data_IF_183030819301
#
_entry.id   IF_183030819301
#
_cell.length_a   1.000
_cell.length_b   1.000
_cell.length_c   1.000
_cell.angle_alpha   90.00
_cell.angle_beta   90.00
_cell.angle_gamma   90.00
#
_symmetry.space_group_name_H-M   'P 1'
#
loop_
_entity.id
_entity.type
_entity.pdbx_description
1 polymer ?
#
# COMPACT_ATOMS: atom_id res chain seq x y z
N UNK A 1 -7.72 10.02 53.83
CA UNK A 1 -6.72 9.30 52.53
C UNK A 1 -7.14 8.02 51.82
N UNK A 2 -8.23 8.11 50.85
CA UNK A 2 -8.44 6.77 50.39
C UNK A 2 -9.32 7.06 48.54
N UNK A 3 -8.71 8.40 48.29
CA UNK A 3 -8.91 8.89 46.93
C UNK A 3 -8.01 8.56 46.01
N UNK A 4 -7.02 8.94 46.21
CA UNK A 4 -5.57 9.23 45.41
C UNK A 4 -5.02 7.94 44.63
N UNK A 5 -5.43 6.95 44.41
CA UNK A 5 -4.73 5.86 43.89
C UNK A 5 -5.21 5.17 42.85
N UNK A 6 -6.17 5.66 41.73
CA UNK A 6 -7.52 5.32 40.66
C UNK A 6 -7.05 5.77 39.44
N UNK A 7 -5.97 6.97 39.47
CA UNK A 7 -6.06 8.07 37.94
C UNK A 7 -4.35 7.45 37.41
N UNK A 8 -4.06 6.71 37.43
CA UNK A 8 -2.79 6.24 36.91
C UNK A 8 -2.56 5.16 35.65
N UNK A 9 -3.80 4.72 34.89
CA UNK A 9 -4.01 3.53 34.03
C UNK A 9 -4.71 3.47 32.79
N UNK A 10 -4.04 4.72 32.67
CA UNK A 10 -4.92 4.99 31.44
C UNK A 10 -3.73 5.82 30.17
N UNK A 11 -2.45 5.35 29.58
CA UNK A 11 -1.81 5.97 28.79
C UNK A 11 -0.64 4.62 28.29
N UNK A 12 -1.37 3.72 27.46
CA UNK A 12 -0.41 2.81 26.97
C UNK A 12 -1.57 2.41 25.63
N UNK A 13 -2.03 2.64 24.82
CA UNK A 13 -2.63 2.18 23.73
C UNK A 13 -2.73 2.93 22.70
N UNK A 14 -1.21 3.43 21.93
CA UNK A 14 -1.42 4.23 20.86
C UNK A 14 -0.09 4.26 20.38
N UNK A 15 0.45 3.15 19.84
CA UNK A 15 1.40 2.83 18.80
C UNK A 15 1.47 1.77 17.86
N UNK A 16 0.30 1.14 17.43
CA UNK A 16 0.43 -0.31 16.87
C UNK A 16 -0.36 0.31 15.12
N UNK A 17 -0.24 1.52 14.91
CA UNK A 17 -1.08 1.81 13.57
C UNK A 17 -0.26 1.78 12.57
N UNK A 18 1.15 2.31 12.74
CA UNK A 18 2.33 2.71 11.73
C UNK A 18 2.91 1.52 10.95
N UNK A 19 2.98 0.61 11.91
CA UNK A 19 4.12 -0.69 11.37
C UNK A 19 3.00 -1.38 10.12
N UNK A 20 1.67 -1.88 10.77
CA UNK A 20 0.84 -2.08 9.68
C UNK A 20 0.64 -1.89 8.01
N UNK A 21 1.07 -0.26 7.92
CA UNK A 21 0.61 0.33 7.36
C UNK A 21 2.23 0.44 5.98
N UNK A 22 2.94 0.55 6.71
CA UNK A 22 4.55 0.48 5.52
C UNK A 22 4.86 -1.77 5.13
N UNK A 23 3.99 -2.66 6.10
CA UNK A 23 3.71 -3.67 5.20
C UNK A 23 2.70 -3.69 4.35
N UNK A 24 1.96 -3.41 4.82
CA UNK A 24 0.82 -3.01 3.69
C UNK A 24 1.06 -2.46 2.13
N UNK A 25 2.11 -1.62 2.20
CA UNK A 25 2.54 -0.90 0.77
C UNK A 25 3.74 -1.54 0.28
N UNK A 26 4.19 -2.56 0.94
CA UNK A 26 5.17 -3.29 0.60
C UNK A 26 4.97 -4.49 -0.32
N UNK A 27 3.46 -5.04 0.58
CA UNK A 27 2.41 -6.17 -0.23
C UNK A 27 2.49 -5.17 -1.98
N UNK A 28 1.69 -4.65 -1.66
CA UNK A 28 0.93 -3.95 -2.86
C UNK A 28 2.06 -3.28 -4.31
N UNK A 29 3.55 -3.61 -3.61
CA UNK A 29 4.49 -3.01 -4.54
C UNK A 29 4.95 -4.40 -4.96
N UNK A 30 4.85 -5.82 -4.20
CA UNK A 30 5.08 -7.22 -4.70
C UNK A 30 3.93 -7.50 -6.02
N UNK A 31 2.70 -7.68 -5.25
CA UNK A 31 1.53 -7.93 -6.28
C UNK A 31 1.72 -6.73 -7.98
N UNK A 32 2.27 -5.85 -7.55
CA UNK A 32 1.99 -5.22 -8.85
C UNK A 32 3.29 -5.52 -9.43
N UNK A 33 4.29 -5.74 -9.01
CA UNK A 33 5.75 -6.36 -10.06
C UNK A 33 4.93 -7.74 -10.53
N UNK A 34 4.69 -8.72 -9.55
CA UNK A 34 3.88 -9.98 -9.66
C UNK A 34 3.21 -9.88 -11.30
N UNK A 35 1.76 -9.19 -11.31
CA UNK A 35 1.45 -8.74 -12.54
C UNK A 35 1.90 -8.10 -13.15
N UNK A 36 3.13 -7.66 -13.27
CA UNK A 36 3.47 -7.18 -14.56
C UNK A 36 4.26 -8.10 -15.35
N UNK A 37 4.86 -8.61 -14.40
CA UNK A 37 5.94 -10.40 -15.04
C UNK A 37 5.18 -10.89 -15.86
N UNK A 38 3.69 -11.83 -14.97
CA UNK A 38 2.35 -12.53 -15.65
C UNK A 38 2.45 -11.47 -16.74
N UNK A 39 1.93 -10.77 -17.17
CA UNK A 39 1.75 -9.89 -18.14
C UNK A 39 2.94 -9.92 -19.12
N UNK A 40 3.88 -9.91 -18.95
CA UNK A 40 5.11 -9.86 -19.95
C UNK A 40 4.76 -11.54 -20.37
N UNK A 41 4.48 -12.82 -19.24
CA UNK A 41 4.59 -14.00 -19.79
C UNK A 41 3.68 -14.66 -20.77
N UNK A 42 2.23 -13.65 -20.44
CA UNK A 42 1.52 -14.03 -21.49
C UNK A 42 1.56 -13.97 -22.85
N UNK A 43 2.14 -11.82 -22.85
CA UNK A 43 2.51 -11.44 -24.21
C UNK A 43 3.36 -12.30 -24.62
N UNK A 44 4.42 -13.42 -24.37
CA UNK A 44 5.47 -13.88 -25.04
C UNK A 44 4.68 -15.77 -25.56
N UNK A 45 3.36 -16.14 -24.96
CA UNK A 45 3.01 -17.15 -25.11
C UNK A 45 1.60 -16.93 -26.15
N UNK A 46 1.52 -18.39 -26.84
CA UNK A 46 0.78 -18.05 -27.59
C UNK A 46 -0.43 -19.55 -28.17
N UNK A 47 -1.14 -19.15 -28.92
CA UNK A 47 -2.32 -20.18 -28.96
C UNK A 47 -3.11 -20.46 -27.68
N UNK A 48 -3.42 -21.46 -27.09
CA UNK A 48 -4.05 -21.97 -26.00
C UNK A 48 -3.25 -21.51 -24.33
N UNK A 49 -2.29 -21.49 -24.65
CA UNK A 49 -1.25 -21.25 -23.56
C UNK A 49 -1.65 -19.99 -23.39
N UNK A 50 -1.62 -18.97 -24.36
CA UNK A 50 -2.06 -17.28 -24.21
C UNK A 50 -3.24 -17.60 -23.43
N UNK A 51 -4.08 -18.11 -23.74
CA UNK A 51 -5.79 -18.14 -23.83
C UNK A 51 -5.69 -18.20 -22.18
N UNK A 52 -4.86 -19.42 -21.94
CA UNK A 52 -4.63 -20.11 -20.37
C UNK A 52 -4.08 -19.04 -19.64
N UNK A 53 -3.13 -18.24 -19.52
CA UNK A 53 -2.28 -16.90 -18.84
C UNK A 53 -2.78 -15.78 -19.03
N UNK A 54 -3.52 -15.39 -19.89
CA UNK A 54 -4.74 -14.72 -20.06
C UNK A 54 -6.05 -14.67 -19.09
N UNK A 55 -6.50 -15.80 -18.65
CA UNK A 55 -7.34 -16.14 -17.52
C UNK A 55 -6.82 -15.83 -16.57
N UNK A 56 -5.45 -16.21 -16.17
CA UNK A 56 -5.01 -15.69 -14.59
C UNK A 56 -4.47 -14.64 -14.04
N UNK A 57 -3.91 -13.72 -15.45
CA UNK A 57 -4.15 -12.03 -15.62
C UNK A 57 -5.14 -11.98 -15.25
N UNK A 58 -6.66 -12.13 -15.85
CA UNK A 58 -7.53 -11.13 -15.58
C UNK A 58 -7.75 -11.80 -13.98
N UNK A 59 -7.87 -13.04 -13.39
CA UNK A 59 -7.59 -13.23 -12.15
C UNK A 59 -6.80 -12.39 -11.29
N UNK A 60 -6.04 -11.83 -11.37
CA UNK A 60 -4.90 -11.04 -10.68
C UNK A 60 -5.22 -9.44 -11.34
N UNK A 61 -6.13 -9.04 -12.13
CA UNK A 61 -6.65 -8.25 -11.88
C UNK A 61 -7.16 -7.02 -10.92
N UNK A 62 -7.70 -7.77 -10.49
CA UNK A 62 -8.49 -7.29 -8.79
C UNK A 62 -7.62 -6.76 -7.76
N UNK A 63 -6.81 -7.37 -7.79
CA UNK A 63 -5.78 -7.23 -6.42
C UNK A 63 -4.48 -6.10 -7.25
N UNK A 64 -4.32 -6.66 -8.36
CA UNK A 64 -3.69 -5.56 -8.78
C UNK A 64 -4.00 -3.94 -8.70
N UNK A 65 -5.60 -3.47 -8.86
CA UNK A 65 -6.03 -2.49 -9.09
C UNK A 65 -5.94 -1.81 -7.54
N UNK A 66 -6.50 -2.87 -6.68
CA UNK A 66 -6.69 -2.54 -5.24
C UNK A 66 -4.68 -2.24 -4.90
N UNK A 67 -3.61 -3.00 -5.33
CA UNK A 67 -2.48 -2.75 -4.95
C UNK A 67 -2.43 -1.38 -5.20
N UNK A 68 -2.63 -1.05 -7.02
CA UNK A 68 -2.26 0.33 -7.26
C UNK A 68 -2.94 1.47 -6.57
N UNK A 69 -4.04 1.26 -6.22
CA UNK A 69 -5.11 2.24 -5.04
C UNK A 69 -4.41 2.76 -4.06
N UNK A 70 -3.64 1.57 -3.43
CA UNK A 70 -3.00 1.29 -2.33
C UNK A 70 -1.53 2.57 -2.37
N UNK A 71 -0.68 2.20 -3.25
CA UNK A 71 0.03 3.15 -3.63
C UNK A 71 -0.23 4.36 -4.16
N UNK A 72 -1.17 4.55 -4.76
CA UNK A 72 -1.42 5.59 -5.05
C UNK A 72 -1.80 6.57 -3.87
N UNK A 73 -2.76 6.32 -2.84
CA UNK A 73 -3.07 7.29 -2.15
C UNK A 73 -1.95 6.94 -0.87
N UNK A 74 -0.43 6.04 -0.54
CA UNK A 74 0.46 6.56 0.01
C UNK A 74 1.37 7.59 -0.50
N UNK A 75 1.80 7.75 -1.82
CA UNK A 75 1.93 8.83 -2.56
C UNK A 75 1.46 9.94 -2.46
N UNK A 76 0.44 10.03 -2.31
CA UNK A 76 -0.65 11.49 -1.81
C UNK A 76 0.12 11.72 -0.48
N UNK A 77 -0.01 11.11 0.52
CA UNK A 77 -0.09 11.32 1.21
C UNK A 77 1.80 11.78 2.00
N UNK A 78 2.49 11.50 0.91
CA UNK A 78 4.27 11.73 1.41
C UNK A 78 4.02 13.18 0.57
N UNK A 79 3.50 13.35 -0.32
CA UNK A 79 3.21 14.62 -1.20
C UNK A 79 2.33 15.97 -0.24
N UNK A 80 1.92 15.68 0.28
CA UNK A 80 1.06 16.84 1.39
C UNK A 80 1.59 17.31 2.56
N UNK A 81 2.29 16.78 2.91
CA UNK A 81 3.54 16.92 3.74
C UNK A 81 4.89 17.41 3.14
N UNK A 82 4.85 17.64 2.16
CA UNK A 82 5.71 18.27 1.60
C UNK A 82 6.18 20.00 1.13
N UNK A 83 4.99 20.66 1.31
CA UNK A 83 4.89 22.21 0.80
C UNK A 83 5.02 22.77 1.76
N UNK A 84 5.93 22.86 2.55
CA UNK A 84 6.75 24.36 3.36
C UNK A 84 7.44 24.53 2.69
N UNK A 85 7.83 25.60 1.30
CA UNK A 85 8.52 26.26 0.98
C UNK A 85 8.55 27.36 1.17
N UNK A 86 8.95 28.30 2.33
CA UNK A 86 8.71 29.60 2.95
C UNK A 86 9.28 30.51 1.67
N UNK A 87 8.47 31.47 1.68
CA UNK A 87 8.48 32.85 0.39
C UNK A 87 9.04 33.79 1.64
N UNK A 88 10.54 33.75 1.24
CA UNK A 88 11.33 35.01 2.06
C UNK A 88 11.66 36.24 1.13
N UNK A 89 10.69 37.17 0.84
CA UNK A 89 11.14 38.49 -0.05
C UNK A 89 12.37 38.70 -0.13
N UNK A 90 12.79 39.29 -0.75
CA UNK A 90 13.69 40.47 -0.86
C UNK A 90 13.50 41.06 -2.02
#
# INVERSE_FOLDING_TARGET
MRVLLALTMLIAVQAQSANATEQEIASARVTVEEYRELRRQCSDSIGDERKACFRELNAATESYQVAKGLLATSHTHDSNNLHLVSYVDY
#
